data_IF_226049341604
#
_entry.id   IF_226049341604
#
_cell.length_a   1.000
_cell.length_b   1.000
_cell.length_c   1.000
_cell.angle_alpha   90.00
_cell.angle_beta   90.00
_cell.angle_gamma   90.00
#
_symmetry.space_group_name_H-M   'P 1'
#
loop_
_entity.id
_entity.type
_entity.pdbx_description
1 polymer ?
#
# COMPACT_ATOMS: atom_id res chain seq x y z
N UNK A 1 -19.57 2.90 7.23
CA UNK A 1 -18.36 3.41 6.63
C UNK A 1 -17.18 3.08 7.50
N UNK A 2 -16.51 2.38 6.64
CA UNK A 2 -15.51 1.88 7.05
C UNK A 2 -14.20 2.86 7.80
N UNK A 3 -13.47 2.69 9.22
CA UNK A 3 -12.62 3.93 9.44
C UNK A 3 -11.85 4.29 7.87
N UNK A 4 -10.90 3.43 7.45
CA UNK A 4 -10.29 4.34 6.63
C UNK A 4 -11.05 5.01 5.37
N UNK A 5 -12.07 4.69 5.64
CA UNK A 5 -13.12 6.03 4.01
C UNK A 5 -12.72 7.07 4.46
N UNK A 6 -12.61 7.74 6.23
CA UNK A 6 -12.66 9.01 6.75
C UNK A 6 -11.20 9.06 7.15
N UNK A 7 -11.08 8.20 7.59
CA UNK A 7 -8.96 9.01 7.52
C UNK A 7 -8.19 9.25 6.65
N UNK A 8 -8.33 8.28 6.04
CA UNK A 8 -7.35 8.27 4.30
C UNK A 8 -7.94 10.09 3.73
N UNK A 9 -9.07 9.84 4.05
CA UNK A 9 -9.89 11.17 2.96
C UNK A 9 -9.95 12.56 3.48
N UNK A 10 -8.87 12.28 5.35
CA UNK A 10 -9.22 13.69 6.05
C UNK A 10 -7.64 14.75 5.08
N UNK A 11 -7.71 15.68 5.82
CA UNK A 11 -6.77 16.55 5.28
C UNK A 11 -5.43 16.28 6.65
N UNK A 12 -6.02 16.20 7.69
CA UNK A 12 -5.06 15.55 9.26
C UNK A 12 -4.41 14.18 8.63
N UNK A 13 -5.00 13.32 7.77
CA UNK A 13 -3.99 12.04 7.56
C UNK A 13 -2.99 12.66 6.64
N UNK A 14 -2.90 13.68 5.64
CA UNK A 14 -1.71 14.23 4.69
C UNK A 14 -1.04 14.75 5.48
N UNK A 15 -1.53 15.63 6.76
CA UNK A 15 -0.80 16.67 7.48
C UNK A 15 0.61 15.47 8.17
N UNK A 16 -0.37 14.74 8.60
CA UNK A 16 0.28 13.88 9.40
C UNK A 16 1.87 12.98 8.97
N UNK A 17 1.32 12.66 7.61
CA UNK A 17 1.90 11.82 6.85
C UNK A 17 2.84 13.08 5.39
N UNK A 18 3.04 14.18 5.77
CA UNK A 18 3.68 15.19 4.53
C UNK A 18 5.11 14.81 4.42
N UNK A 19 6.01 14.16 5.54
CA UNK A 19 6.93 13.84 5.36
C UNK A 19 7.47 12.55 4.73
N UNK A 20 6.39 12.06 3.84
CA UNK A 20 7.17 10.78 3.56
C UNK A 20 7.86 11.40 2.38
N UNK A 21 9.03 9.91 2.82
CA UNK A 21 10.35 10.24 1.69
C UNK A 21 9.72 10.49 0.33
N UNK A 22 10.09 10.91 -0.52
CA UNK A 22 9.78 10.76 -2.13
C UNK A 22 10.95 10.04 -2.65
N UNK A 23 12.16 10.21 -2.25
CA UNK A 23 13.22 10.22 -2.83
C UNK A 23 13.68 8.23 -2.38
N UNK A 24 13.32 8.35 -1.35
CA UNK A 24 13.25 6.91 -1.11
C UNK A 24 12.34 5.93 -1.90
N UNK A 25 10.82 6.51 -1.58
CA UNK A 25 10.19 5.93 -2.96
C UNK A 25 10.21 5.55 -4.52
N UNK A 26 11.07 6.80 -5.15
CA UNK A 26 11.69 6.72 -6.05
C UNK A 26 12.62 5.51 -6.07
N UNK A 27 13.51 5.32 -5.08
CA UNK A 27 14.63 4.38 -5.05
C UNK A 27 13.91 3.03 -5.11
N UNK A 28 13.11 2.91 -4.13
CA UNK A 28 12.29 1.36 -4.31
C UNK A 28 11.39 1.24 -5.88
N UNK A 29 11.03 1.87 -6.57
CA UNK A 29 10.42 1.46 -7.85
C UNK A 29 11.19 1.76 -8.91
N UNK A 30 12.30 2.34 -8.72
CA UNK A 30 13.91 2.02 -9.37
C UNK A 30 14.46 0.50 -9.62
N UNK A 31 14.16 0.26 -8.27
CA UNK A 31 15.26 -1.24 -7.90
C UNK A 31 13.92 -2.03 -8.19
N UNK A 32 12.35 -2.29 -8.15
CA UNK A 32 11.60 -3.07 -8.15
C UNK A 32 11.86 -2.85 -10.09
N UNK A 33 11.46 -2.35 -10.50
CA UNK A 33 11.59 -2.08 -11.98
C UNK A 33 13.24 -2.60 -12.73
N UNK A 34 13.97 -2.42 -12.29
CA UNK A 34 15.08 -3.20 -12.78
C UNK A 34 14.86 -4.53 -12.49
N UNK A 35 14.79 -5.21 -11.05
CA UNK A 35 14.28 -6.63 -10.57
C UNK A 35 13.68 -7.15 -11.74
N UNK A 36 12.73 -6.58 -11.45
CA UNK A 36 11.66 -7.16 -12.82
C UNK A 36 11.84 -7.68 -13.65
N UNK A 37 12.65 -6.90 -14.40
CA UNK A 37 12.63 -6.46 -16.25
C UNK A 37 11.41 -6.20 -17.18
N UNK A 38 10.47 -5.60 -16.42
CA UNK A 38 9.44 -5.29 -17.16
C UNK A 38 9.44 -4.54 -18.64
N UNK A 39 9.10 -4.84 -19.62
CA UNK A 39 9.19 -4.50 -20.83
C UNK A 39 8.84 -2.38 -20.89
N UNK A 40 9.75 -1.88 -21.15
CA UNK A 40 9.09 -0.57 -21.47
C UNK A 40 8.10 0.02 -21.81
N UNK A 41 7.16 -0.70 -22.26
CA UNK A 41 5.81 -0.68 -22.44
C UNK A 41 4.92 -0.98 -21.70
N UNK A 42 5.16 -1.33 -20.61
CA UNK A 42 4.23 -2.33 -19.54
C UNK A 42 3.39 -1.43 -19.34
N UNK A 43 1.76 -2.22 -19.07
CA UNK A 43 0.87 -1.56 -18.61
C UNK A 43 0.61 -2.10 -16.64
N UNK A 44 0.90 -0.75 -16.02
CA UNK A 44 1.24 -1.02 -14.73
C UNK A 44 -0.08 -0.47 -14.04
N UNK A 45 -0.48 -1.11 -13.02
CA UNK A 45 -1.75 -0.80 -11.72
C UNK A 45 -0.66 -0.70 -10.34
N UNK A 46 -1.01 0.91 -10.04
CA UNK A 46 -0.87 1.26 -8.98
C UNK A 46 -2.03 0.57 -7.95
N UNK A 47 -2.14 0.02 -7.23
CA UNK A 47 -3.59 -0.69 -6.20
C UNK A 47 -3.44 0.00 -4.70
N UNK A 48 -4.56 0.75 -4.19
CA UNK A 48 -4.33 2.19 -3.45
C UNK A 48 -3.08 3.14 -3.42
N UNK A 49 -3.34 3.77 -4.32
CA UNK A 49 -1.95 4.62 -4.67
C UNK A 49 -2.20 5.86 -4.42
N UNK A 50 -3.17 6.06 -3.33
CA UNK A 50 -3.51 7.37 -2.58
C UNK A 50 -3.49 8.87 -3.53
N UNK A 51 -2.65 9.37 -3.24
CA UNK A 51 -2.29 11.19 -4.21
C UNK A 51 -1.34 10.77 -5.08
N UNK A 52 -1.31 9.22 -5.74
CA UNK A 52 -0.42 8.72 -7.09
C UNK A 52 0.89 8.68 -6.76
N UNK A 53 1.85 8.94 -5.78
CA UNK A 53 3.09 9.15 -5.81
C UNK A 53 3.74 7.96 -6.20
N UNK A 54 3.79 6.77 -6.70
CA UNK A 54 4.16 6.33 -7.38
C UNK A 54 3.73 5.64 -8.63
N UNK A 55 2.50 6.30 -9.03
CA UNK A 55 1.93 6.23 -10.34
C UNK A 55 2.57 7.30 -10.94
N UNK A 56 3.00 8.65 -10.44
CA UNK A 56 3.69 9.40 -11.07
C UNK A 56 4.90 9.36 -11.29
N UNK A 57 5.96 8.72 -10.75
CA UNK A 57 7.21 8.22 -10.86
C UNK A 57 6.98 7.17 -12.07
N UNK A 58 6.26 6.07 -12.00
CA UNK A 58 5.97 5.30 -13.08
C UNK A 58 6.21 5.74 -14.24
N UNK A 59 5.10 6.74 -14.19
CA UNK A 59 4.83 7.72 -15.27
C UNK A 59 5.64 8.28 -16.09
N UNK A 60 6.54 8.88 -15.44
CA UNK A 60 7.99 9.79 -15.50
C UNK A 60 9.02 8.56 -15.87
N UNK A 61 9.02 7.56 -15.52
CA UNK A 61 10.29 6.84 -16.65
C UNK A 61 9.78 5.89 -17.20
N UNK A 62 8.41 6.42 -18.20
CA UNK A 62 7.62 6.05 -19.49
C UNK A 62 6.90 5.07 -19.60
N UNK A 63 6.50 4.20 -18.29
CA UNK A 63 5.37 3.63 -17.87
C UNK A 63 3.65 3.79 -18.43
N UNK A 64 3.38 2.90 -18.86
CA UNK A 64 1.69 3.15 -18.70
C UNK A 64 1.29 2.65 -17.25
N UNK A 65 0.48 3.55 -16.78
CA UNK A 65 0.06 3.55 -15.41
C UNK A 65 -1.22 4.06 -15.02
N UNK A 66 -1.94 3.27 -14.43
CA UNK A 66 -3.20 3.57 -13.74
C UNK A 66 -3.24 3.71 -11.91
N UNK A 67 -3.06 4.71 -11.48
CA UNK A 67 -3.60 4.72 -9.97
C UNK A 67 -5.08 4.45 -9.77
N UNK A 68 -5.12 3.77 -9.02
CA UNK A 68 -6.65 3.57 -8.18
C UNK A 68 -6.57 3.32 -6.65
N UNK A 69 -7.28 4.48 -5.92
CA UNK A 69 -7.85 4.52 -4.56
C UNK A 69 -9.22 4.57 -3.93
N UNK A 70 -9.15 4.15 -2.97
CA UNK A 70 -10.80 4.21 -2.62
C UNK A 70 -11.54 5.77 -1.84
N UNK A 71 -10.57 6.71 -1.71
CA UNK A 71 -10.37 7.78 -1.40
C UNK A 71 -10.60 9.17 -2.57
N UNK A 72 -12.00 9.59 -2.59
CA UNK A 72 -12.36 10.64 -3.54
C UNK A 72 -11.19 11.92 -3.45
N UNK A 73 -10.60 12.29 -2.40
CA UNK A 73 -10.00 13.48 -2.18
C UNK A 73 -8.62 13.32 -2.92
N UNK A 74 -8.56 12.25 -2.09
CA UNK A 74 -6.70 11.82 -2.96
C UNK A 74 -6.63 11.34 -4.26
N UNK A 75 -7.63 10.69 -4.92
CA UNK A 75 -7.94 10.57 -6.91
C UNK A 75 -8.51 11.90 -7.31
N UNK A 76 -9.30 13.14 -6.44
CA UNK A 76 -8.56 14.16 -7.54
C UNK A 76 -8.10 15.70 -6.79
N UNK A 77 -7.24 14.77 -6.10
CA UNK A 77 -5.65 15.36 -6.07
C UNK A 77 -4.96 14.68 -7.31
N UNK A 78 -4.75 13.83 -7.19
CA UNK A 78 -4.03 12.76 -8.21
C UNK A 78 -4.05 13.26 -9.76
N UNK A 79 -5.52 13.22 -9.79
CA UNK A 79 -6.10 13.79 -11.64
C UNK A 79 -5.56 14.62 -11.38
N UNK A 80 -4.21 15.92 -11.09
CA UNK A 80 -4.20 16.67 -11.88
C UNK A 80 -2.91 16.61 -12.49
N UNK A 81 -2.24 15.39 -12.81
CA UNK A 81 -1.26 15.04 -13.24
C UNK A 81 -1.46 14.05 -14.44
N UNK A 82 -2.71 13.40 -14.36
CA UNK A 82 -3.42 12.93 -15.68
C UNK A 82 -2.87 13.40 -16.57
N UNK A 83 -2.19 12.69 -17.97
CA UNK A 83 -1.95 12.23 -19.12
C UNK A 83 -2.40 11.58 -19.90
N UNK A 84 -2.06 11.08 -21.17
CA UNK A 84 -2.66 10.11 -22.06
C UNK A 84 -1.87 8.68 -22.13
N UNK A 85 -0.62 8.95 -20.69
CA UNK A 85 -0.42 7.57 -20.55
C UNK A 85 -0.29 7.66 -18.48
N UNK A 86 -0.89 8.73 -18.22
CA UNK A 86 -1.37 8.18 -16.77
C UNK A 86 -2.91 8.95 -16.27
N UNK A 87 -3.94 7.70 -15.52
CA UNK A 87 -4.47 7.72 -15.15
C UNK A 87 -4.91 7.69 -13.79
N UNK A 88 -5.97 7.88 -13.07
CA UNK A 88 -6.06 8.22 -11.64
C UNK A 88 -7.92 7.91 -11.52
N UNK A 89 -8.18 6.88 -10.97
CA UNK A 89 -9.92 6.27 -10.86
C UNK A 89 -9.95 6.07 -9.60
N UNK A 90 -11.08 6.70 -9.02
CA UNK A 90 -11.57 6.12 -7.46
C UNK A 90 -12.30 4.53 -7.52
N UNK A 91 -11.03 3.61 -7.30
CA UNK A 91 -11.90 1.86 -6.97
C UNK A 91 -11.49 1.70 -5.56
N UNK A 92 -12.41 0.48 -5.36
CA UNK A 92 -12.28 -0.22 -4.68
C UNK A 92 -11.54 -2.05 -4.58
N UNK A 93 -10.27 -1.77 -3.96
CA UNK A 93 -9.48 -2.98 -4.60
C UNK A 93 -9.74 -4.41 -4.42
N UNK A 94 -10.87 -4.16 -3.77
CA UNK A 94 -11.64 -6.11 -3.81
C UNK A 94 -12.39 -6.54 -4.85
N UNK A 95 -12.27 -5.68 -5.87
CA UNK A 95 -13.61 -5.64 -6.86
C UNK A 95 -12.24 -5.31 -8.70
N UNK A 96 -12.18 -6.44 -9.16
CA UNK A 96 -11.70 -6.66 -10.41
C UNK A 96 -12.91 -5.40 -11.04
N UNK A 97 -12.44 -4.33 -11.89
CA UNK A 97 -13.19 -3.83 -12.97
C UNK A 97 -12.66 -3.85 -14.61
N UNK A 98 -11.42 -4.73 -14.71
CA UNK A 98 -11.15 -4.87 -15.73
C UNK A 98 -10.70 -6.86 -16.00
N UNK A 99 -9.83 -7.48 -16.82
CA UNK A 99 -9.96 -8.66 -17.11
C UNK A 99 -8.19 -8.65 -18.05
N UNK A 100 -7.25 -9.08 -17.65
CA UNK A 100 -6.18 -9.38 -18.19
C UNK A 100 -5.59 -8.67 -18.89
N UNK A 101 -5.28 -7.09 -18.39
CA UNK A 101 -4.91 -5.89 -18.56
C UNK A 101 -3.64 -5.40 -18.31
N UNK A 102 -3.40 -5.74 -16.90
CA UNK A 102 -2.26 -5.06 -16.68
C UNK A 102 -0.92 -6.33 -16.81
N UNK A 103 0.24 -5.91 -16.86
CA UNK A 103 1.49 -6.19 -17.09
C UNK A 103 2.20 -7.01 -15.54
N UNK A 104 1.60 -5.87 -15.08
CA UNK A 104 2.28 -5.59 -13.43
C UNK A 104 1.29 -4.86 -12.81
N UNK A 105 1.12 -5.26 -11.21
CA UNK A 105 -0.04 -4.77 -10.13
C UNK A 105 0.71 -4.77 -9.31
N UNK A 106 1.04 -3.21 -8.39
CA UNK A 106 1.88 -2.95 -7.30
C UNK A 106 0.85 -2.42 -6.03
N UNK A 107 0.86 -3.12 -5.39
CA UNK A 107 0.19 -2.54 -4.19
C UNK A 107 1.56 -2.57 -2.65
N UNK A 108 1.39 -1.15 -2.79
CA UNK A 108 3.13 -0.39 -2.12
C UNK A 108 2.32 0.27 -0.48
N UNK A 109 3.46 0.06 0.29
CA UNK A 109 3.40 1.24 1.33
C UNK A 109 2.47 0.81 2.59
N UNK A 110 2.31 -0.47 2.85
CA UNK A 110 1.40 -1.66 3.61
C UNK A 110 0.15 -1.24 3.33
N UNK A 111 -0.54 -0.60 1.97
CA UNK A 111 -1.98 -0.78 1.23
C UNK A 111 -2.83 -1.95 1.89
N UNK A 112 -2.33 -2.86 2.43
CA UNK A 112 -3.11 -3.93 2.38
C UNK A 112 -3.57 -4.21 4.16
N UNK A 113 -4.25 -5.16 4.02
CA UNK A 113 -4.92 -5.53 5.65
C UNK A 113 -5.62 -4.96 6.71
N UNK A 114 -6.37 -3.72 5.68
CA UNK A 114 -7.58 -2.68 6.27
C UNK A 114 -8.42 -3.49 6.70
N UNK A 115 -8.96 -4.93 6.40
CA UNK A 115 -10.29 -5.11 6.01
C UNK A 115 -10.31 -6.28 7.67
N UNK A 116 -11.41 -6.63 7.82
CA UNK A 116 -11.59 -7.55 9.35
C UNK A 116 -11.36 -8.84 9.05
N UNK A 117 -12.00 -9.42 7.40
CA UNK A 117 -11.82 -10.95 7.56
C UNK A 117 -10.18 -11.23 6.57
N UNK A 118 -9.80 -12.20 6.41
CA UNK A 118 -9.42 -13.36 5.50
C UNK A 118 -9.82 -13.25 4.04
N UNK A 119 -11.20 -13.26 4.14
CA UNK A 119 -12.08 -13.59 3.19
C UNK A 119 -11.42 -12.41 2.29
N UNK A 120 -12.18 -11.08 2.93
CA UNK A 120 -11.86 -9.77 2.45
C UNK A 120 -10.34 -9.69 1.08
N UNK A 121 -9.42 -9.91 2.42
CA UNK A 121 -7.75 -10.06 1.85
C UNK A 121 -7.80 -11.15 0.67
N UNK A 122 -8.44 -12.33 0.77
CA UNK A 122 -8.46 -13.34 -0.66
C UNK A 122 -9.63 -12.67 -1.90
N UNK A 123 -10.41 -11.49 -1.19
CA UNK A 123 -11.09 -11.06 -2.69
C UNK A 123 -9.78 -9.79 -3.38
N UNK A 124 -9.26 -9.17 -2.79
CA UNK A 124 -8.20 -8.46 -3.23
C UNK A 124 -6.92 -9.40 -4.13
N UNK A 125 -6.61 -10.12 -3.76
CA UNK A 125 -5.42 -11.14 -4.08
C UNK A 125 -6.55 -11.62 -5.51
N UNK A 126 -7.91 -12.03 -5.39
CA UNK A 126 -8.20 -12.72 -6.76
C UNK A 126 -8.49 -11.13 -7.64
N UNK A 127 -8.92 -10.03 -7.70
CA UNK A 127 -8.93 -9.19 -8.01
C UNK A 127 -7.51 -8.90 -8.26
N UNK A 128 -6.72 -8.47 -8.17
CA UNK A 128 -5.20 -8.77 -8.79
C UNK A 128 -5.09 -9.47 -9.61
N UNK A 129 -5.42 -11.21 -9.28
CA UNK A 129 -5.09 -11.93 -10.44
C UNK A 129 -6.17 -11.92 -11.50
N UNK A 130 -7.36 -11.25 -11.53
CA UNK A 130 -8.32 -10.96 -12.56
C UNK A 130 -7.41 -9.96 -12.99
N UNK A 131 -7.10 -9.33 -13.03
CA UNK A 131 -6.82 -8.02 -13.55
C UNK A 131 -5.31 -7.99 -14.43
N UNK A 132 -4.25 -8.78 -13.57
CA UNK A 132 -3.15 -9.20 -14.66
C UNK A 132 -3.31 -9.99 -15.82
N UNK A 133 -2.44 -9.64 -16.96
CA UNK A 133 -2.33 -10.91 -17.91
C UNK A 133 -1.49 -12.16 -17.27
N UNK A 134 -1.65 -13.23 -18.30
CA UNK A 134 -0.63 -14.69 -17.68
C UNK A 134 0.46 -13.90 -17.60
N UNK A 135 1.19 -14.63 -16.68
CA UNK A 135 2.76 -14.39 -16.70
C UNK A 135 3.05 -12.88 -16.20
N UNK A 136 1.61 -11.91 -15.74
CA UNK A 136 1.83 -10.64 -15.28
C UNK A 136 2.18 -10.73 -13.42
N UNK A 137 3.13 -9.82 -13.31
CA UNK A 137 3.69 -9.65 -11.87
C UNK A 137 2.94 -9.22 -10.71
N UNK A 138 2.72 -9.39 -10.06
CA UNK A 138 2.25 -8.28 -8.78
C UNK A 138 3.75 -8.51 -7.40
N UNK A 139 3.09 -7.57 -7.11
CA UNK A 139 3.84 -6.97 -6.08
C UNK A 139 3.44 -6.31 -4.65
N UNK A 140 3.62 -6.54 -3.52
CA UNK A 140 2.62 -6.59 -2.64
C UNK A 140 3.86 -6.20 -1.38
N UNK A 141 4.18 -4.91 -0.93
CA UNK A 141 5.13 -4.39 -0.11
C UNK A 141 3.69 -4.01 1.17
N UNK A 142 4.29 -4.91 2.29
CA UNK A 142 3.97 -4.74 3.56
C UNK A 142 4.66 -4.44 4.65
N UNK A 143 4.68 -3.94 5.61
CA UNK A 143 5.30 -4.20 6.96
C UNK A 143 5.86 -5.56 7.62
N UNK A 144 7.18 -5.54 7.86
CA UNK A 144 7.54 -6.58 8.92
C UNK A 144 6.61 -6.55 10.51
N UNK A 145 5.65 -7.76 9.88
CA UNK A 145 4.83 -7.75 11.10
C UNK A 145 5.37 -8.07 12.38
N UNK A 146 6.97 -9.43 12.53
CA UNK A 146 7.95 -9.39 13.63
C UNK A 146 8.51 -8.23 14.02
N UNK A 147 9.09 -7.40 13.17
CA UNK A 147 10.14 -5.95 13.61
C UNK A 147 9.52 -5.04 14.80
N UNK A 148 8.29 -4.90 13.92
CA UNK A 148 7.11 -3.76 13.87
C UNK A 148 6.76 -4.03 15.56
N UNK A 149 5.55 -5.39 15.76
CA UNK A 149 5.40 -5.91 16.85
C UNK A 149 6.36 -5.90 17.77
N UNK A 150 7.74 -6.41 17.88
CA UNK A 150 8.85 -6.72 18.76
C UNK A 150 9.34 -5.06 18.93
N UNK A 151 9.31 -3.98 18.00
CA UNK A 151 10.02 -2.36 18.80
C UNK A 151 8.49 -1.78 18.28
N UNK A 152 7.56 -1.83 19.03
CA UNK A 152 6.28 -1.00 19.03
C UNK A 152 6.62 0.03 20.04
N UNK A 153 6.00 1.46 19.99
CA UNK A 153 6.43 2.39 20.27
C UNK A 153 4.77 2.97 20.96
N UNK A 154 4.43 2.51 22.08
CA UNK A 154 2.87 2.75 22.52
C UNK A 154 2.42 4.02 22.53
N UNK A 155 3.35 4.62 22.91
CA UNK A 155 2.78 6.21 23.11
C UNK A 155 4.05 7.29 22.23
N UNK A 156 3.32 8.01 21.32
CA UNK A 156 4.12 9.13 21.34
C UNK A 156 3.47 10.33 20.93
N UNK A 157 3.90 11.95 20.77
CA UNK A 157 3.61 12.51 20.75
C UNK A 157 4.28 13.50 19.42
N UNK A 158 3.80 14.10 18.21
CA UNK A 158 4.43 14.40 16.86
C UNK A 158 3.37 15.81 16.70
N UNK A 159 4.66 16.97 17.03
CA UNK A 159 4.19 18.42 16.40
C UNK A 159 4.31 18.68 15.14
N UNK A 160 3.20 18.68 14.26
CA UNK A 160 3.12 18.97 13.22
C UNK A 160 2.32 20.11 12.83
N UNK A 161 2.62 21.16 11.87
CA UNK A 161 1.97 22.35 11.43
C UNK A 161 1.36 23.00 12.75
N UNK A 162 1.63 22.83 13.75
CA UNK A 162 1.27 23.86 15.04
C UNK A 162 0.10 22.88 15.88
N UNK A 163 -0.04 21.03 15.54
CA UNK A 163 -0.89 20.48 15.71
C UNK A 163 0.10 19.16 16.60
N UNK A 164 -0.36 18.70 17.98
CA UNK A 164 0.01 17.86 18.42
C UNK A 164 -0.76 16.65 18.34
N UNK A 165 0.13 15.53 17.47
CA UNK A 165 -0.65 14.38 17.77
C UNK A 165 -0.35 13.30 18.11
N UNK A 166 -1.54 13.25 19.74
CA UNK A 166 -0.81 11.88 20.45
C UNK A 166 -1.11 10.54 20.05
N UNK A 167 0.09 10.09 19.57
CA UNK A 167 -0.37 8.84 18.85
C UNK A 167 -0.31 7.78 19.81
N UNK A 168 -1.55 6.35 19.84
CA UNK A 168 -0.82 5.50 20.97
C UNK A 168 -1.23 4.22 20.00
N UNK A 169 -0.26 3.35 20.27
CA UNK A 169 -0.61 1.74 19.41
C UNK A 169 -0.62 0.90 20.00
N UNK A 170 -1.26 -0.05 19.94
CA UNK A 170 -1.50 -1.16 20.85
C UNK A 170 -1.29 -2.45 19.53
N UNK A 171 -0.88 -4.04 20.31
CA UNK A 171 -1.06 -4.99 19.35
C UNK A 171 -1.74 -5.73 19.90
N UNK A 172 -3.37 -5.69 19.66
CA UNK A 172 -4.50 -6.91 20.13
C UNK A 172 -4.89 -7.66 19.41
N UNK A 173 -6.00 -8.91 18.87
CA UNK A 173 -6.62 -9.22 18.50
C UNK A 173 -5.85 -9.94 16.89
N UNK A 174 -4.83 -9.72 16.92
CA UNK A 174 -4.14 -9.94 15.67
C UNK A 174 -4.21 -9.00 14.45
N UNK A 175 -4.42 -7.82 15.45
CA UNK A 175 -4.17 -6.35 14.66
C UNK A 175 -3.43 -5.15 15.31
N UNK A 176 -2.84 -4.23 14.61
CA UNK A 176 -1.50 -3.43 15.32
C UNK A 176 -2.91 -2.00 15.08
N UNK A 177 -3.39 -1.62 16.55
CA UNK A 177 -4.18 -0.60 16.57
C UNK A 177 -3.41 0.37 16.51
N UNK A 178 -4.00 1.67 15.78
CA UNK A 178 -3.32 3.18 16.07
C UNK A 178 -4.33 4.34 16.79
N UNK A 179 -4.54 4.86 17.52
CA UNK A 179 -4.97 6.01 18.17
C UNK A 179 -4.60 7.14 17.89
N UNK A 180 -5.27 8.23 17.25
CA UNK A 180 -4.61 9.73 16.81
C UNK A 180 -5.55 10.36 17.81
N UNK A 181 -4.95 11.13 18.46
CA UNK A 181 -5.73 12.30 19.40
C UNK A 181 -5.00 13.56 18.79
N UNK A 182 -5.93 14.84 18.74
CA UNK A 182 -5.46 15.69 19.00
C UNK A 182 -6.39 17.26 18.89
N UNK A 183 -6.15 18.31 19.17
CA UNK A 183 -7.22 19.38 19.01
C UNK A 183 -6.31 20.47 17.67
N UNK A 184 -7.51 20.44 16.53
CA UNK A 184 -7.54 21.81 15.61
C UNK A 184 -8.44 22.69 15.54
N UNK A 185 -8.09 23.87 15.80
CA UNK A 185 -9.06 24.80 15.67
C UNK A 185 -10.32 24.94 16.98
N UNK A 186 -9.70 25.17 18.33
CA UNK A 186 -10.44 24.84 19.40
C UNK A 186 -11.42 23.29 19.01
N UNK A 187 -10.97 22.59 18.46
CA UNK A 187 -12.15 21.28 17.95
C UNK A 187 -11.30 19.90 18.31
N UNK A 188 -11.94 19.05 19.16
CA UNK A 188 -10.90 17.49 19.38
C UNK A 188 -11.42 16.70 18.06
N UNK A 189 -10.17 16.01 17.77
CA UNK A 189 -10.52 14.89 16.63
C UNK A 189 -9.63 13.72 17.58
N UNK A 190 -10.25 12.53 16.75
CA UNK A 190 -10.00 11.37 17.14
C UNK A 190 -10.26 10.23 15.85
N UNK A 191 -9.11 10.08 15.45
CA UNK A 191 -8.79 9.04 14.61
C UNK A 191 -8.57 7.45 14.80
N UNK A 192 -8.72 6.37 14.34
CA UNK A 192 -8.12 5.21 14.47
C UNK A 192 -7.68 4.76 13.29
N UNK A 193 -6.00 4.17 13.12
CA UNK A 193 -5.93 3.00 11.75
C UNK A 193 -5.75 1.51 12.09
N UNK A 194 -6.24 0.46 12.09
CA UNK A 194 -6.31 -0.84 12.25
C UNK A 194 -5.66 -1.31 10.92
N UNK A 195 -4.74 -2.09 11.21
CA UNK A 195 -3.96 -2.73 10.31
C UNK A 195 -3.82 -4.06 10.84
N UNK A 196 -4.24 -5.49 10.16
CA UNK A 196 -3.99 -6.91 10.26
C UNK A 196 -2.46 -6.85 10.55
N UNK A 197 -2.44 -7.83 11.61
CA UNK A 197 -0.58 -8.17 11.47
C UNK A 197 -0.50 -9.43 10.90
N UNK A 198 -0.67 -9.29 10.13
CA UNK A 198 0.03 -10.73 9.00
C UNK A 198 1.39 -10.34 8.93
N UNK A 199 1.77 -12.38 8.58
CA UNK A 199 2.88 -12.76 8.88
C UNK A 199 3.23 -13.08 7.70
N UNK A 200 4.37 -13.64 6.90
CA UNK A 200 4.29 -14.22 6.21
C UNK A 200 3.48 -15.51 5.25
N UNK A 201 3.47 -16.28 6.06
CA UNK A 201 2.73 -17.53 6.27
C UNK A 201 1.32 -17.06 5.75
N UNK A 202 0.87 -16.02 6.72
CA UNK A 202 -0.67 -15.67 6.32
C UNK A 202 -0.52 -15.09 5.02
N UNK A 203 0.28 -14.41 4.46
CA UNK A 203 0.18 -13.99 2.78
C UNK A 203 0.40 -15.26 2.05
N UNK A 204 1.30 -16.31 2.27
CA UNK A 204 1.50 -17.38 1.51
C UNK A 204 0.18 -18.44 1.65
N UNK A 205 -0.22 -18.60 2.97
CA UNK A 205 -2.01 -18.93 3.17
C UNK A 205 -2.63 -18.24 1.85
N UNK A 206 -3.25 -16.35 2.15
CA UNK A 206 -3.93 -15.32 1.19
C UNK A 206 -3.88 -16.06 -0.19
N UNK A 207 -2.34 -16.23 -0.22
CA UNK A 207 -2.20 -16.27 -1.70
C UNK A 207 -2.45 -17.53 -2.50
N UNK A 208 -2.01 -19.14 -1.87
CA UNK A 208 -2.65 -20.20 -2.08
C UNK A 208 -4.47 -20.43 -2.36
N UNK A 209 -5.07 -19.31 -2.39
CA UNK A 209 -6.47 -19.26 -2.38
C UNK A 209 -6.45 -18.84 -3.43
N UNK A 210 -5.70 -18.81 -4.80
CA UNK A 210 -5.19 -18.14 -5.74
C UNK A 210 -4.42 -18.81 -6.80
N UNK A 211 -4.55 -18.24 -8.21
CA UNK A 211 -3.42 -19.34 -9.06
C UNK A 211 -2.20 -17.72 -9.21
N UNK A 212 -1.81 -17.13 -8.28
CA UNK A 212 -0.79 -16.22 -8.10
C UNK A 212 0.22 -16.80 -6.94
N UNK A 213 1.38 -16.95 -7.82
CA UNK A 213 2.45 -17.69 -7.28
C UNK A 213 3.47 -16.92 -6.34
N UNK A 214 4.35 -17.12 -5.28
CA UNK A 214 5.21 -16.25 -4.62
C UNK A 214 6.66 -16.53 -5.83
N UNK A 215 7.16 -15.72 -6.21
CA UNK A 215 8.90 -16.08 -6.99
C UNK A 215 9.92 -15.73 -6.03
N UNK A 216 9.80 -14.37 -5.40
CA UNK A 216 10.30 -14.03 -4.40
C UNK A 216 10.24 -13.01 -3.14
N UNK A 217 10.94 -12.98 -2.17
CA UNK A 217 10.38 -11.88 -1.00
C UNK A 217 11.78 -11.33 -0.35
N UNK A 218 11.29 -9.87 -0.49
CA UNK A 218 12.54 -8.97 -0.14
C UNK A 218 12.24 -8.58 1.11
N UNK A 219 13.32 -7.98 1.73
CA UNK A 219 12.99 -7.31 3.59
C UNK A 219 12.90 -5.65 3.53
N UNK A 220 13.88 -5.04 2.20
CA UNK A 220 13.84 -4.03 2.65
C UNK A 220 13.40 -3.39 0.84
N UNK A 221 13.89 -1.82 1.05
CA UNK A 221 13.28 -0.91 -0.45
C UNK A 221 14.84 -1.43 -1.19
N UNK A 222 15.78 -1.66 -0.87
CA UNK A 222 17.42 -2.18 -1.62
C UNK A 222 17.24 -3.72 -2.36
N UNK A 223 16.07 -4.46 -1.91
CA UNK A 223 15.72 -5.42 -3.00
C UNK A 223 16.60 -6.75 -1.49
N UNK A 224 17.06 -6.62 -0.68
CA UNK A 224 18.05 -7.32 0.05
C UNK A 224 17.22 -9.04 0.51
N UNK A 225 17.25 -9.88 0.71
CA UNK A 225 16.38 -10.99 0.82
C UNK A 225 15.92 -11.06 2.55
N UNK A 226 14.57 -11.31 2.35
CA UNK A 226 13.45 -11.53 3.52
C UNK A 226 14.24 -11.99 5.36
N UNK A 227 14.73 -11.38 5.81
CA UNK A 227 14.91 -12.07 7.38
C UNK A 227 13.61 -11.78 8.40
N UNK A 228 13.27 -12.76 8.85
CA UNK A 228 12.26 -12.67 9.91
C UNK A 228 12.23 -11.39 10.78
N UNK A 229 12.89 -11.69 11.65
CA UNK A 229 13.77 -10.96 12.74
C UNK A 229 14.30 -9.33 12.69
N UNK A 230 15.34 -9.20 11.30
CA UNK A 230 16.21 -7.99 10.44
C UNK A 230 15.67 -6.81 9.85
N UNK A 231 14.54 -7.89 8.65
CA UNK A 231 13.83 -6.93 7.97
C UNK A 231 13.20 -5.68 8.83
N UNK A 232 12.79 -4.63 7.57
CA UNK A 232 12.25 -3.53 7.91
C UNK A 232 10.77 -3.92 7.12
N UNK A 233 10.86 -4.76 6.07
CA UNK A 233 9.82 -4.98 5.28
C UNK A 233 9.21 -6.38 4.97
N UNK A 234 8.34 -6.62 4.74
CA UNK A 234 7.90 -7.82 3.61
C UNK A 234 7.37 -7.22 2.29
N UNK A 235 8.39 -7.44 1.48
CA UNK A 235 7.78 -7.20 0.32
C UNK A 235 7.78 -8.75 -0.70
N UNK A 236 6.71 -8.76 -1.17
CA UNK A 236 6.43 -10.01 -1.65
C UNK A 236 6.19 -9.88 -3.65
N UNK A 237 7.10 -10.45 -4.58
CA UNK A 237 7.19 -10.46 -5.51
C UNK A 237 6.49 -11.58 -6.21
N UNK A 238 5.64 -11.78 -6.99
CA UNK A 238 5.07 -12.92 -7.63
C UNK A 238 4.24 -12.78 -8.79
N UNK A 239 3.79 -13.77 -9.35
CA UNK A 239 3.18 -14.03 -10.95
C UNK A 239 2.07 -14.60 -10.99
N UNK A 240 1.22 -14.65 -12.02
CA UNK A 240 -0.11 -15.37 -12.28
C UNK A 240 0.42 -16.45 -13.10
N UNK A 241 -0.12 -17.47 -12.72
CA UNK A 241 0.10 -18.89 -13.14
C UNK A 241 -0.94 -18.66 -14.37
#
# INVERSE_FOLDING_TARGET
MEWFETWFDSEYYHKLYKNRDNEEAEKFIHNLITNLQLNSNANILDLACGKGRHSIFLNNIGFKTLGVDLSPKSIAFARKFNNPNLRFEVRDMRKSFCKDQFDAVFNLFTSFGYFESKTENIKVLKAIENMLKNNGVFVIDFMNTNKVIGNLVEEEIKFIDQINFRIKRTYTNGSILKSIDFTDKEKDFHFTEKVQALFLEDFQYLISKTNLKIDSIFGDYNLTPFDRELSDRLIIVGRKG
#
